data_IF_367891407521
#
_entry.id   IF_367891407521
#
_cell.length_a   1.000
_cell.length_b   1.000
_cell.length_c   1.000
_cell.angle_alpha   90.00
_cell.angle_beta   90.00
_cell.angle_gamma   90.00
#
_symmetry.space_group_name_H-M   'P 1'
#
loop_
_entity.id
_entity.type
_entity.pdbx_description
1 polymer ?
#
# COMPACT_ATOMS: atom_id res chain seq x y z
N UNK A 1 -22.12 8.59 -33.62
CA UNK A 1 -21.60 8.67 -32.02
C UNK A 1 -20.37 7.26 -32.39
N UNK A 2 -19.40 7.54 -31.65
CA UNK A 2 -18.51 8.48 -30.70
C UNK A 2 -16.98 8.84 -31.60
N UNK A 3 -16.78 10.11 -31.61
CA UNK A 3 -15.72 11.00 -32.69
C UNK A 3 -14.47 10.50 -32.27
N UNK A 4 -13.49 9.69 -32.58
CA UNK A 4 -12.76 9.48 -32.41
C UNK A 4 -12.02 10.89 -33.21
N UNK A 5 -11.08 11.78 -32.41
CA UNK A 5 -10.65 12.67 -33.40
C UNK A 5 -9.04 13.19 -33.68
N UNK A 6 -8.80 12.52 -35.23
CA UNK A 6 -7.99 12.69 -35.93
C UNK A 6 -7.33 13.78 -35.54
N UNK A 7 -6.32 14.45 -34.82
CA UNK A 7 -5.14 15.46 -35.24
C UNK A 7 -3.77 14.63 -35.86
N UNK A 8 -3.64 14.25 -36.46
CA UNK A 8 -2.32 14.02 -37.70
C UNK A 8 -2.46 14.66 -38.83
N UNK A 9 -1.89 15.84 -38.71
CA UNK A 9 -1.43 17.43 -39.51
C UNK A 9 -0.79 17.84 -39.25
N UNK A 10 1.10 17.61 -39.20
CA UNK A 10 1.77 18.88 -39.66
C UNK A 10 2.44 19.41 -38.20
N UNK A 11 3.56 19.03 -38.42
CA UNK A 11 4.60 20.00 -37.13
C UNK A 11 5.75 19.64 -38.02
N UNK A 12 5.78 20.14 -39.26
CA UNK A 12 7.22 20.31 -39.63
C UNK A 12 7.40 22.21 -39.56
N UNK A 13 7.94 22.91 -38.68
CA UNK A 13 8.45 24.15 -38.93
C UNK A 13 7.29 25.23 -38.31
N UNK A 14 7.42 24.76 -37.03
CA UNK A 14 6.81 26.25 -36.15
C UNK A 14 7.78 27.20 -35.40
N UNK A 15 8.69 27.98 -35.67
CA UNK A 15 9.72 28.74 -35.15
C UNK A 15 9.20 28.90 -33.61
N UNK A 16 9.95 28.65 -32.30
CA UNK A 16 9.99 28.96 -30.89
C UNK A 16 9.44 30.41 -31.23
N UNK A 17 8.48 30.92 -31.05
CA UNK A 17 7.58 32.25 -30.91
C UNK A 17 7.25 31.77 -29.34
N UNK A 18 8.00 33.13 -28.76
CA UNK A 18 7.64 33.01 -27.13
C UNK A 18 6.51 32.39 -26.47
N UNK A 19 6.57 31.46 -25.82
CA UNK A 19 4.84 30.52 -25.50
C UNK A 19 4.89 31.45 -24.16
N UNK A 20 3.73 32.65 -24.62
CA UNK A 20 2.60 33.70 -23.79
C UNK A 20 1.71 32.10 -22.89
N UNK A 21 2.02 31.88 -22.02
CA UNK A 21 1.60 30.80 -21.42
C UNK A 21 0.03 31.31 -21.08
N UNK A 22 -0.92 30.81 -21.69
CA UNK A 22 -2.28 31.19 -21.25
C UNK A 22 -2.71 31.33 -19.82
N UNK A 23 -3.70 32.41 -19.73
CA UNK A 23 -3.78 32.86 -18.60
C UNK A 23 -4.90 31.78 -17.39
N UNK A 24 -5.13 30.39 -18.64
CA UNK A 24 -5.51 29.10 -17.36
C UNK A 24 -5.00 28.48 -16.94
N UNK A 25 -3.53 28.17 -17.13
CA UNK A 25 -2.47 27.72 -16.53
C UNK A 25 -1.84 27.98 -15.72
N UNK A 26 -1.96 29.43 -15.01
CA UNK A 26 -1.43 30.19 -14.07
C UNK A 26 -2.20 30.48 -12.88
N UNK A 27 -3.82 29.82 -13.12
CA UNK A 27 -4.42 29.53 -12.26
C UNK A 27 -4.28 28.14 -11.09
N UNK A 28 -3.95 28.78 -9.99
CA UNK A 28 -3.35 27.69 -8.91
C UNK A 28 -4.79 26.58 -8.52
N UNK A 29 -4.32 25.59 -8.61
CA UNK A 29 -5.44 24.26 -9.03
C UNK A 29 -5.79 24.94 -6.82
N UNK A 30 -7.40 24.30 -6.54
CA UNK A 30 -7.86 24.37 -5.24
C UNK A 30 -7.53 24.09 -4.56
N UNK A 31 -7.13 22.61 -4.79
CA UNK A 31 -6.91 21.63 -3.68
C UNK A 31 -5.19 21.57 -3.69
N UNK A 32 -4.47 22.13 -4.04
CA UNK A 32 -2.74 22.29 -4.43
C UNK A 32 -2.10 23.55 -4.42
N UNK A 33 -2.87 24.79 -4.55
CA UNK A 33 -2.30 25.82 -4.48
C UNK A 33 -0.82 26.26 -5.60
N UNK A 34 -0.68 25.14 -6.09
CA UNK A 34 0.16 25.04 -7.21
C UNK A 34 -0.58 25.01 -8.84
N UNK A 35 -0.22 25.83 -9.70
CA UNK A 35 -0.40 25.82 -11.23
C UNK A 35 -0.12 24.82 -11.84
N UNK A 36 -1.06 24.07 -12.63
CA UNK A 36 -1.22 22.79 -13.29
C UNK A 36 -0.25 22.99 -14.34
N UNK A 37 0.56 21.88 -14.16
CA UNK A 37 1.46 21.74 -15.42
C UNK A 37 1.26 20.46 -16.03
N UNK A 38 1.20 20.54 -17.73
CA UNK A 38 0.89 19.87 -18.28
C UNK A 38 2.31 18.36 -18.62
N UNK A 39 1.79 17.04 -17.55
CA UNK A 39 2.64 16.11 -17.76
C UNK A 39 1.74 15.26 -18.68
N UNK A 40 2.96 14.43 -19.74
CA UNK A 40 2.64 13.12 -20.76
C UNK A 40 2.70 12.08 -19.53
N UNK A 41 1.66 11.01 -20.06
CA UNK A 41 1.26 9.74 -19.73
C UNK A 41 2.18 9.20 -19.21
N UNK A 42 3.55 9.54 -19.75
CA UNK A 42 4.62 8.52 -19.72
C UNK A 42 5.53 9.20 -18.73
N UNK A 43 5.44 10.42 -17.97
CA UNK A 43 6.22 11.01 -17.30
C UNK A 43 5.52 11.38 -16.03
N UNK A 44 4.42 11.25 -16.01
CA UNK A 44 3.18 11.11 -14.87
C UNK A 44 3.34 9.41 -14.50
N UNK A 45 3.97 8.26 -15.15
CA UNK A 45 4.04 7.29 -14.52
C UNK A 45 5.36 6.81 -14.34
N UNK A 46 6.52 7.82 -14.58
CA UNK A 46 8.31 7.55 -14.38
C UNK A 46 8.01 8.31 -13.07
N UNK A 47 6.85 9.11 -12.39
CA UNK A 47 7.39 10.25 -11.47
C UNK A 47 7.51 9.25 -10.10
N UNK A 48 8.42 9.32 -9.68
CA UNK A 48 8.93 8.00 -8.56
C UNK A 48 8.51 8.27 -6.74
N UNK A 49 7.45 9.18 -6.92
CA UNK A 49 6.03 9.00 -5.77
C UNK A 49 5.65 7.91 -6.13
N UNK A 50 5.83 7.32 -7.31
CA UNK A 50 4.96 5.42 -7.78
C UNK A 50 5.61 4.57 -7.42
N UNK A 51 7.34 5.12 -6.88
CA UNK A 51 7.89 3.93 -5.75
C UNK A 51 7.78 3.18 -4.89
N UNK A 52 7.42 2.07 -4.61
CA UNK A 52 7.02 1.80 -3.11
C UNK A 52 8.51 2.08 -2.45
N UNK A 53 8.37 2.61 -1.63
CA UNK A 53 9.34 2.74 -0.36
C UNK A 53 9.79 1.23 0.44
N UNK A 54 10.93 1.27 0.44
CA UNK A 54 11.67 0.17 0.92
C UNK A 54 10.71 -0.45 1.83
N UNK A 55 10.15 0.44 3.13
CA UNK A 55 9.53 -0.05 4.11
C UNK A 55 8.34 -0.57 3.51
N UNK A 56 7.29 -0.73 2.98
CA UNK A 56 6.27 -1.01 2.31
C UNK A 56 6.56 -2.81 1.86
N UNK A 57 7.56 -2.83 1.16
CA UNK A 57 7.96 -4.16 0.73
C UNK A 57 8.23 -5.28 2.00
N UNK A 58 9.18 -4.68 2.84
CA UNK A 58 9.65 -4.93 4.37
C UNK A 58 8.29 -5.20 4.91
N UNK A 59 7.50 -4.48 4.83
CA UNK A 59 5.65 -4.96 5.54
C UNK A 59 4.99 -6.44 5.14
N UNK A 60 5.34 -6.02 3.60
CA UNK A 60 4.50 -7.28 2.73
C UNK A 60 5.18 -8.73 3.02
N UNK A 61 6.56 -8.48 2.82
CA UNK A 61 7.48 -9.84 2.92
C UNK A 61 6.97 -10.40 4.74
N UNK A 62 6.93 -9.61 5.56
CA UNK A 62 6.85 -9.91 6.99
C UNK A 62 5.39 -10.48 7.31
N UNK A 63 4.33 -9.92 6.64
CA UNK A 63 2.93 -10.93 6.71
C UNK A 63 3.10 -12.11 5.67
N UNK A 64 3.82 -12.08 4.27
CA UNK A 64 3.54 -12.94 3.63
C UNK A 64 4.50 -14.32 4.66
N UNK A 65 5.51 -14.02 4.53
CA UNK A 65 6.53 -14.93 5.76
C UNK A 65 6.06 -15.47 6.95
N UNK A 66 5.56 -14.25 7.94
CA UNK A 66 4.21 -14.73 8.97
C UNK A 66 3.28 -15.81 8.91
N UNK A 67 2.47 -15.55 7.67
CA UNK A 67 1.05 -15.81 7.40
C UNK A 67 1.75 -17.60 6.85
N UNK A 68 2.43 -17.81 6.25
CA UNK A 68 3.25 -19.31 6.18
C UNK A 68 3.41 -19.63 6.91
N UNK A 69 4.01 -19.49 7.81
CA UNK A 69 4.85 -19.94 8.98
C UNK A 69 3.81 -20.18 9.85
N UNK A 70 2.95 -19.29 10.33
CA UNK A 70 1.48 -19.63 10.65
C UNK A 70 0.84 -21.01 10.37
N UNK A 71 0.16 -20.57 9.22
CA UNK A 71 0.21 -21.98 7.88
C UNK A 71 0.77 -23.33 8.21
N UNK A 72 1.69 -23.17 8.08
CA UNK A 72 2.69 -24.47 8.82
C UNK A 72 2.51 -24.73 10.56
N UNK A 73 2.44 -23.91 11.05
CA UNK A 73 2.45 -24.03 12.66
C UNK A 73 1.33 -25.08 12.67
N UNK A 74 -0.27 -24.56 12.25
CA UNK A 74 -1.51 -24.41 12.57
C UNK A 74 -1.95 -25.82 11.88
N UNK A 75 -1.14 -26.32 11.12
CA UNK A 75 -1.71 -27.64 9.89
C UNK A 75 -0.92 -29.06 10.68
N UNK A 76 0.29 -28.39 11.84
CA UNK A 76 0.85 -29.05 12.49
C UNK A 76 0.53 -29.57 13.61
N UNK A 77 -0.64 -28.79 14.32
CA UNK A 77 -1.38 -28.42 15.58
C UNK A 77 -2.44 -28.88 15.44
N UNK A 78 -3.09 -29.35 14.01
CA UNK A 78 -4.94 -29.71 14.34
C UNK A 78 -5.61 -28.61 14.59
N UNK A 79 -5.41 -27.52 14.40
CA UNK A 79 -6.16 -26.19 14.62
C UNK A 79 -7.36 -26.27 13.91
N UNK A 80 -8.83 -25.70 14.56
CA UNK A 80 -10.09 -25.70 13.26
C UNK A 80 -9.28 -25.36 11.99
N UNK A 81 -10.34 -25.21 10.75
CA UNK A 81 -9.99 -24.91 9.68
C UNK A 81 -9.98 -22.98 9.53
N UNK A 82 -11.06 -22.84 10.55
CA UNK A 82 -11.17 -21.14 10.82
C UNK A 82 -10.50 -20.77 10.98
N UNK A 83 -9.00 -21.28 12.31
CA UNK A 83 -8.48 -20.13 12.79
C UNK A 83 -7.30 -20.65 11.78
N UNK A 84 -7.02 -21.89 11.05
CA UNK A 84 -5.86 -21.92 10.21
C UNK A 84 -6.17 -20.48 9.05
N UNK A 85 -7.43 -20.58 8.20
CA UNK A 85 -7.72 -19.71 7.48
C UNK A 85 -7.92 -18.44 7.76
N UNK A 86 -8.02 -17.74 9.16
CA UNK A 86 -8.25 -16.29 9.42
C UNK A 86 -6.61 -16.27 10.22
N UNK A 87 -5.97 -16.89 10.68
CA UNK A 87 -4.70 -16.74 11.18
C UNK A 87 -3.34 -16.62 10.30
N UNK A 88 -3.78 -17.70 9.24
CA UNK A 88 -2.58 -18.03 8.12
C UNK A 88 -2.54 -18.04 6.88
N UNK A 89 -4.02 -17.80 6.61
CA UNK A 89 -4.14 -17.66 5.12
C UNK A 89 -4.31 -16.31 4.87
N UNK A 90 -5.22 -15.32 5.85
CA UNK A 90 -5.56 -13.96 5.60
C UNK A 90 -4.40 -13.11 5.35
N UNK A 91 -3.47 -13.40 6.06
CA UNK A 91 -2.03 -11.93 6.22
C UNK A 91 -1.10 -12.58 4.83
N UNK A 92 -1.77 -13.49 4.22
CA UNK A 92 -0.81 -13.96 3.05
C UNK A 92 -1.48 -13.07 1.78
N UNK A 93 -2.77 -13.33 2.17
CA UNK A 93 -3.53 -12.78 1.16
C UNK A 93 -3.74 -11.19 1.06
N UNK A 94 -3.27 -10.68 2.27
CA UNK A 94 -3.23 -9.25 2.81
C UNK A 94 -2.16 -8.40 2.28
N UNK A 95 -1.39 -9.18 2.41
CA UNK A 95 0.61 -9.22 1.74
C UNK A 95 0.05 -8.88 0.38
N UNK A 96 -0.36 -9.88 -0.48
CA UNK A 96 -0.38 -10.10 -1.46
C UNK A 96 -1.25 -8.75 -2.29
N UNK A 97 -2.23 -8.56 -1.56
CA UNK A 97 -3.22 -7.37 -1.33
C UNK A 97 -2.72 -5.73 -1.29
N UNK A 98 -2.00 -5.71 -0.62
CA UNK A 98 -0.91 -4.84 -0.47
C UNK A 98 0.13 -4.42 -1.47
N UNK A 99 0.88 -5.77 -2.07
CA UNK A 99 1.54 -6.04 -3.04
C UNK A 99 0.76 -5.28 -4.34
N UNK A 100 -0.54 -5.89 -4.76
CA UNK A 100 -1.17 -5.08 -5.62
C UNK A 100 -2.03 -3.89 -5.49
N UNK A 101 -1.67 -3.38 -4.06
CA UNK A 101 -2.07 -1.90 -4.04
C UNK A 101 -3.24 -1.53 -3.58
N UNK A 102 -4.37 -2.84 -3.52
CA UNK A 102 -5.54 -3.02 -3.59
C UNK A 102 -6.06 -1.91 -2.02
N UNK A 103 -6.82 -1.12 -1.87
CA UNK A 103 -7.39 -0.11 -1.02
C UNK A 103 -7.64 -0.90 0.34
N UNK A 104 -8.22 -2.52 -0.03
CA UNK A 104 -9.15 -3.14 1.13
C UNK A 104 -7.68 -3.58 2.04
N UNK A 105 -6.44 -3.57 1.53
CA UNK A 105 -5.58 -4.63 2.53
C UNK A 105 -5.36 -3.84 3.64
N UNK A 106 -4.62 -2.59 3.42
CA UNK A 106 -4.61 -1.81 4.39
C UNK A 106 -5.42 -1.90 5.54
N UNK A 107 -6.45 -2.02 5.14
CA UNK A 107 -7.59 -2.06 6.33
C UNK A 107 -7.59 -3.15 7.04
N UNK A 108 -7.68 -4.12 6.39
CA UNK A 108 -7.26 -5.81 6.87
C UNK A 108 -6.00 -5.84 8.08
N UNK A 109 -4.42 -5.20 7.17
CA UNK A 109 -3.85 -5.03 7.67
C UNK A 109 -3.93 -4.45 9.27
N UNK A 110 -4.31 -3.26 8.92
CA UNK A 110 -4.52 -2.54 10.56
C UNK A 110 -5.36 -3.07 11.61
N UNK A 111 -6.50 -3.88 10.92
CA UNK A 111 -6.99 -4.57 12.07
C UNK A 111 -6.62 -5.95 12.46
N UNK A 112 -5.73 -6.66 11.32
CA UNK A 112 -4.60 -7.93 12.15
C UNK A 112 -3.91 -7.34 12.97
N UNK A 113 -2.94 -6.47 12.62
CA UNK A 113 -2.13 -5.50 13.72
C UNK A 113 -2.46 -5.22 15.18
N UNK A 114 -3.64 -4.71 15.45
CA UNK A 114 -4.61 -4.45 16.20
C UNK A 114 -4.75 -5.67 16.82
N UNK A 115 -5.44 -6.70 16.23
CA UNK A 115 -5.73 -8.14 16.74
C UNK A 115 -4.38 -8.56 17.59
N UNK A 116 -3.37 -8.78 17.19
CA UNK A 116 -1.86 -9.14 17.22
C UNK A 116 -1.14 -8.32 18.62
N UNK A 117 -1.50 -7.13 18.68
CA UNK A 117 -1.31 -6.31 19.49
C UNK A 117 -2.34 -6.35 21.25
N UNK A 118 -3.16 -7.05 20.47
CA UNK A 118 -3.85 -7.45 21.74
C UNK A 118 -4.02 -8.63 22.19
N UNK A 119 -3.72 -9.49 21.35
CA UNK A 119 -3.54 -10.98 21.96
C UNK A 119 -1.95 -10.77 22.57
N UNK A 120 -1.12 -9.99 22.26
CA UNK A 120 0.32 -10.13 22.57
C UNK A 120 -0.27 -9.39 24.03
N UNK A 121 -0.74 -7.97 24.04
CA UNK A 121 -0.91 -7.62 25.55
C UNK A 121 -1.52 -8.41 26.36
N UNK A 122 -2.39 -9.20 26.14
CA UNK A 122 -3.44 -10.17 26.77
C UNK A 122 -2.24 -11.04 27.45
N UNK A 123 -1.46 -11.75 26.54
CA UNK A 123 -0.53 -12.79 26.81
C UNK A 123 0.48 -12.88 27.96
N UNK A 124 0.47 -11.40 27.69
CA UNK A 124 2.00 -11.28 28.41
C UNK A 124 1.50 -10.76 29.53
N UNK A 125 0.25 -10.07 30.12
CA UNK A 125 -0.54 -9.92 31.17
C UNK A 125 -1.20 -11.08 32.04
N UNK A 126 -1.25 -12.15 31.08
CA UNK A 126 -1.35 -13.53 31.80
C UNK A 126 -0.38 -14.60 31.74
N UNK A 127 0.90 -14.27 31.87
CA UNK A 127 1.67 -14.78 32.05
C UNK A 127 2.31 -14.75 33.63
N UNK A 128 2.81 -15.48 34.62
CA UNK A 128 3.08 -15.28 35.82
C UNK A 128 4.72 -15.36 35.89
N UNK A 129 4.93 -15.45 34.83
CA UNK A 129 6.68 -15.57 34.86
C UNK A 129 6.95 -14.14 34.25
N UNK A 130 5.90 -13.30 33.66
CA UNK A 130 6.34 -12.01 32.97
C UNK A 130 6.16 -10.87 34.20
N UNK A 131 5.48 -11.24 35.47
CA UNK A 131 5.32 -10.42 36.41
C UNK A 131 6.66 -10.50 37.32
N UNK A 132 6.57 -12.01 37.18
CA UNK A 132 7.85 -11.57 38.59
C UNK A 132 9.11 -11.66 37.54
N UNK A 133 9.16 -11.63 36.42
CA UNK A 133 10.40 -10.88 35.75
C UNK A 133 10.84 -9.68 36.00
N UNK A 134 9.66 -8.83 35.97
CA UNK A 134 9.30 -7.47 36.13
C UNK A 134 9.50 -6.83 36.99
N UNK A 135 9.04 -7.67 38.00
CA UNK A 135 9.15 -7.20 39.55
C UNK A 135 10.69 -7.57 40.42
N UNK A 136 11.39 -8.36 39.57
CA UNK A 136 12.59 -8.88 39.30
C UNK A 136 13.88 -7.72 38.78
N UNK A 137 13.60 -6.60 38.50
CA UNK A 137 14.02 -6.22 37.99
C UNK A 137 14.04 -4.64 39.05
#
# INVERSE_FOLDING_TARGET
MQKIRCIESKMHGVPQKGIDMSDNDKRPDPGAGIPWVDVTPQQARAHPKGRPGLTLYVIIAYLIVSGLFKLWAFTGAGYPVTVIVLGGALPVITGLGLWARMPWAIIVAIIMAGFTLYAFARNIGADPSMLLLVDAL
#
